data_IF_681957198439
#
_entry.id   IF_681957198439
#
_cell.length_a   1.000
_cell.length_b   1.000
_cell.length_c   1.000
_cell.angle_alpha   90.00
_cell.angle_beta   90.00
_cell.angle_gamma   90.00
#
_symmetry.space_group_name_H-M   'P 1'
#
loop_
_entity.id
_entity.type
_entity.pdbx_description
1 polymer ?
#
# COMPACT_ATOMS: atom_id res chain seq x y z
N UNK A 1 -14.57 -21.81 4.76
CA UNK A 1 -13.31 -21.67 5.11
C UNK A 1 -12.35 -22.30 6.17
N UNK A 2 -11.85 -22.57 6.78
CA UNK A 2 -10.92 -22.70 7.42
C UNK A 2 -10.34 -21.86 8.52
N UNK A 3 -10.00 -21.34 9.88
CA UNK A 3 -10.00 -20.63 10.56
C UNK A 3 -8.97 -19.70 10.31
N UNK A 4 -7.39 -20.47 9.14
CA UNK A 4 -6.62 -19.42 8.95
C UNK A 4 -7.04 -19.19 7.45
N UNK A 5 -7.57 -19.63 6.43
CA UNK A 5 -8.21 -18.97 5.64
C UNK A 5 -9.03 -17.42 5.80
N UNK A 6 -10.03 -17.44 7.07
CA UNK A 6 -10.59 -16.13 7.68
C UNK A 6 -9.38 -15.14 8.14
N UNK A 7 -8.68 -15.88 8.64
CA UNK A 7 -7.56 -14.75 9.55
C UNK A 7 -6.43 -14.08 8.14
N UNK A 8 -5.86 -15.01 7.68
CA UNK A 8 -5.55 -14.14 6.41
C UNK A 8 -6.19 -12.97 5.70
N UNK A 9 -7.84 -13.72 5.43
CA UNK A 9 -8.31 -12.17 4.81
C UNK A 9 -8.76 -11.49 5.75
N UNK A 10 -9.06 -10.96 7.05
CA UNK A 10 -8.86 -10.25 7.85
C UNK A 10 -7.44 -9.25 7.85
N UNK A 11 -6.48 -10.22 7.99
CA UNK A 11 -4.88 -9.63 8.11
C UNK A 11 -4.76 -8.82 6.53
N UNK A 12 -5.15 -9.39 5.32
CA UNK A 12 -4.91 -8.84 4.26
C UNK A 12 -5.84 -7.50 3.71
N UNK A 13 -7.04 -7.56 4.34
CA UNK A 13 -8.53 -6.57 3.72
C UNK A 13 -8.45 -5.48 5.02
N UNK A 14 -7.77 -5.75 6.23
CA UNK A 14 -8.07 -4.62 7.28
C UNK A 14 -6.80 -4.57 8.13
N UNK A 15 -6.45 -5.62 8.36
CA UNK A 15 -5.68 -4.87 9.31
C UNK A 15 -3.99 -4.69 8.37
N UNK A 16 -3.39 -5.28 7.76
CA UNK A 16 -2.18 -4.68 6.59
C UNK A 16 -2.69 -2.88 6.26
N UNK A 17 -4.04 -2.86 5.60
CA UNK A 17 -4.00 -1.93 4.75
C UNK A 17 -4.08 -0.52 5.75
N UNK A 18 -4.87 -0.86 7.02
CA UNK A 18 -4.33 0.20 7.26
C UNK A 18 -3.04 -0.03 8.25
N UNK A 19 -2.54 -0.83 8.78
CA UNK A 19 -1.22 -0.22 9.19
C UNK A 19 -0.11 0.31 8.10
N UNK A 20 -0.54 0.16 6.84
CA UNK A 20 0.48 0.07 5.75
C UNK A 20 0.29 1.89 5.63
N UNK A 21 -1.23 2.07 5.69
CA UNK A 21 -1.55 3.81 5.04
C UNK A 21 -0.82 4.79 6.41
N UNK A 22 -1.21 4.17 7.85
CA UNK A 22 -0.47 4.72 8.52
C UNK A 22 1.18 5.39 8.04
N UNK A 23 1.38 3.76 8.20
CA UNK A 23 3.10 3.98 8.10
C UNK A 23 3.69 5.11 7.08
N UNK A 24 3.06 4.60 5.33
CA UNK A 24 3.14 5.11 4.67
C UNK A 24 2.40 6.38 4.33
N UNK A 25 1.84 6.65 4.52
CA UNK A 25 0.97 7.84 4.27
C UNK A 25 1.06 8.69 5.14
N UNK A 26 0.51 8.68 6.54
CA UNK A 26 0.63 9.58 7.13
C UNK A 26 2.25 9.59 8.12
N UNK A 27 3.10 8.78 8.62
CA UNK A 27 4.41 8.46 8.35
C UNK A 27 5.07 9.38 7.44
N UNK A 28 5.63 8.58 6.04
CA UNK A 28 6.47 8.81 5.71
C UNK A 28 6.39 9.91 4.31
N UNK A 29 5.10 9.60 3.92
CA UNK A 29 4.24 10.66 2.74
C UNK A 29 4.38 12.23 3.82
N UNK A 30 3.64 12.29 4.64
CA UNK A 30 3.69 13.49 5.12
C UNK A 30 4.60 13.87 6.10
N UNK A 31 5.44 13.22 6.73
CA UNK A 31 6.75 13.78 6.91
C UNK A 31 7.14 14.11 5.84
N UNK A 32 7.26 13.95 4.46
CA UNK A 32 7.98 14.67 3.32
C UNK A 32 7.17 15.65 3.04
N UNK A 33 6.05 15.80 2.67
CA UNK A 33 5.44 16.69 2.61
C UNK A 33 5.31 18.35 2.99
N UNK A 34 6.34 17.70 4.54
CA UNK A 34 5.77 19.21 5.59
C UNK A 34 7.22 19.63 5.59
N UNK A 35 8.24 18.37 5.72
CA UNK A 35 10.33 18.62 5.81
C UNK A 35 10.67 18.79 4.77
N UNK A 36 10.04 18.42 3.41
CA UNK A 36 11.10 18.77 2.33
C UNK A 36 10.23 19.70 1.29
N UNK A 37 11.47 20.16 0.31
CA UNK A 37 11.20 21.23 -0.73
C UNK A 37 10.74 20.20 -1.58
N UNK A 38 10.59 19.25 -1.67
CA UNK A 38 10.56 18.18 -3.12
C UNK A 38 9.07 18.26 -3.79
N UNK A 39 8.62 18.78 -5.04
CA UNK A 39 7.73 18.51 -5.53
C UNK A 39 6.88 17.51 -5.07
N UNK A 40 5.80 17.36 -4.62
CA UNK A 40 4.39 16.38 -4.47
C UNK A 40 4.31 14.83 -5.10
N UNK A 41 4.60 15.26 -6.42
CA UNK A 41 4.75 14.36 -7.27
C UNK A 41 6.09 13.09 -7.15
N UNK A 42 7.42 13.73 -6.66
CA UNK A 42 8.43 13.10 -6.57
C UNK A 42 8.52 12.85 -5.12
N UNK A 43 7.95 13.25 -4.22
CA UNK A 43 7.57 12.60 -2.64
C UNK A 43 6.68 11.39 -3.18
N UNK A 44 5.59 11.47 -3.90
CA UNK A 44 4.73 10.31 -4.10
C UNK A 44 5.41 9.13 -4.77
N UNK A 45 6.01 9.31 -5.70
CA UNK A 45 7.12 8.08 -6.63
C UNK A 45 8.10 7.97 -5.31
N UNK A 46 8.64 8.51 -4.71
CA UNK A 46 9.66 7.94 -3.55
C UNK A 46 8.71 6.84 -2.66
N UNK A 47 7.78 7.91 -2.23
CA UNK A 47 6.88 6.35 -1.30
C UNK A 47 6.92 5.55 -1.98
N UNK A 48 5.51 5.70 -3.18
CA UNK A 48 5.31 4.46 -3.54
C UNK A 48 7.00 3.53 -4.15
N UNK A 49 7.94 3.94 -4.43
CA UNK A 49 9.65 3.18 -4.68
C UNK A 49 9.57 2.16 -3.12
N UNK A 50 9.57 3.58 -2.22
CA UNK A 50 9.92 2.32 -0.79
C UNK A 50 8.95 1.24 -0.50
N UNK A 51 7.51 1.38 -0.33
CA UNK A 51 7.19 0.57 -0.52
C UNK A 51 6.92 -0.87 -1.78
N UNK A 52 7.04 -0.50 -2.57
CA UNK A 52 7.36 -1.91 -3.46
C UNK A 52 8.45 -2.44 -3.05
N UNK A 53 9.88 -1.64 -2.39
CA UNK A 53 10.81 -2.21 -1.68
C UNK A 53 10.55 -2.90 -0.68
N UNK A 54 9.70 -2.64 0.34
CA UNK A 54 9.31 -3.52 0.97
C UNK A 54 8.87 -4.32 1.20
N UNK A 55 7.81 -4.62 0.18
CA UNK A 55 7.32 -5.54 -0.65
C UNK A 55 8.28 -6.55 -0.79
N UNK A 56 9.24 -6.03 -1.99
CA UNK A 56 10.43 -6.85 -2.54
C UNK A 56 11.39 -7.48 -1.61
N UNK A 57 11.76 -7.02 -0.32
CA UNK A 57 12.67 -6.96 0.42
C UNK A 57 11.47 -8.88 1.39
N UNK A 58 10.38 -8.16 1.58
CA UNK A 58 9.52 -9.76 2.79
C UNK A 58 9.27 -11.13 0.94
N UNK A 59 9.29 -10.44 -0.08
CA UNK A 59 9.45 -11.95 -1.04
C UNK A 59 10.75 -11.56 -1.64
N UNK A 60 11.47 -11.91 -1.35
CA UNK A 60 13.21 -12.08 -2.27
C UNK A 60 13.34 -12.87 -3.62
N UNK A 61 13.96 -12.15 -4.54
CA UNK A 61 13.32 -12.57 -6.09
C UNK A 61 12.00 -12.46 -6.65
N UNK A 62 11.12 -11.99 -6.25
CA UNK A 62 10.10 -11.64 -6.68
C UNK A 62 9.29 -10.88 -7.19
N UNK A 63 9.51 -10.68 -9.03
CA UNK A 63 9.28 -9.13 -9.96
C UNK A 63 7.96 -8.43 -9.24
N UNK A 64 6.77 -9.88 -8.66
CA UNK A 64 5.63 -9.15 -8.66
C UNK A 64 5.44 -7.71 -7.28
N UNK A 65 6.35 -8.12 -6.62
CA UNK A 65 6.73 -6.83 -6.05
C UNK A 65 6.42 -5.48 -6.32
N UNK A 66 6.99 -5.47 -7.24
CA UNK A 66 7.56 -4.20 -7.90
C UNK A 66 5.90 -3.96 -8.57
N UNK A 67 5.23 -4.54 -9.04
CA UNK A 67 3.76 -4.03 -9.16
C UNK A 67 2.94 -3.61 -8.70
N UNK A 68 3.30 -3.48 -7.01
CA UNK A 68 3.07 -2.83 -6.02
C UNK A 68 2.76 -1.14 -6.19
N UNK A 69 3.93 -0.94 -7.39
CA UNK A 69 4.28 0.78 -7.46
C UNK A 69 2.77 1.18 -7.75
N UNK A 70 2.35 0.71 -8.70
CA UNK A 70 1.13 1.52 -9.51
C UNK A 70 0.07 1.73 -8.20
N UNK A 71 -0.83 0.85 -7.66
CA UNK A 71 -1.67 1.23 -6.68
C UNK A 71 -0.87 1.96 -5.45
N UNK A 72 0.65 2.01 -4.86
CA UNK A 72 1.02 2.87 -4.01
C UNK A 72 0.83 4.27 -4.56
N UNK A 73 1.64 4.41 -6.24
CA UNK A 73 1.20 5.70 -6.71
C UNK A 73 -0.03 6.24 -6.80
N UNK A 74 -1.09 5.37 -6.82
CA UNK A 74 -2.57 6.16 -7.34
C UNK A 74 -2.75 6.53 -5.91
N UNK A 75 -2.61 5.65 -4.73
CA UNK A 75 -3.30 5.87 -3.80
C UNK A 75 -2.21 6.85 -3.03
N UNK A 76 -1.32 7.01 -3.44
CA UNK A 76 -0.35 8.33 -2.66
C UNK A 76 -0.84 9.50 -3.28
N UNK A 77 -1.35 9.55 -4.98
CA UNK A 77 -2.63 10.84 -5.36
C UNK A 77 -4.04 11.04 -4.90
N UNK A 78 -4.48 10.26 -4.60
CA UNK A 78 -5.58 10.35 -3.29
C UNK A 78 -5.26 11.35 -1.88
N UNK A 79 -4.33 10.58 -1.59
CA UNK A 79 -3.49 11.10 -0.29
C UNK A 79 -3.27 12.72 -0.52
N UNK A 80 -2.86 12.86 -1.59
CA UNK A 80 -2.17 14.32 -1.95
C UNK A 80 -3.46 14.77 -2.07
N UNK A 81 -4.64 14.69 -2.72
CA UNK A 81 -5.81 15.48 -2.87
C UNK A 81 -6.92 16.21 -1.57
N UNK A 82 -6.50 15.07 -0.99
CA UNK A 82 -7.60 14.70 0.56
C UNK A 82 -6.90 14.81 1.68
N UNK A 83 -5.41 14.62 1.89
CA UNK A 83 -4.80 14.40 3.04
C UNK A 83 -5.27 13.64 3.83
N UNK A 84 -6.21 12.38 4.22
CA UNK A 84 -7.44 12.26 4.41
C UNK A 84 -7.06 10.01 4.00
N UNK A 85 -6.65 9.17 5.18
CA UNK A 85 -6.55 8.16 5.34
C UNK A 85 -7.74 6.83 5.24
N UNK A 86 -8.67 7.21 5.40
CA UNK A 86 -10.01 6.57 5.22
C UNK A 86 -10.10 6.15 3.49
N UNK A 87 -10.19 7.38 2.45
CA UNK A 87 -10.23 7.01 1.21
C UNK A 87 -8.87 5.87 0.32
N UNK A 88 -8.41 6.23 1.29
CA UNK A 88 -6.54 5.11 0.83
C UNK A 88 -6.89 3.96 1.67
N UNK A 89 -7.18 4.22 2.50
CA UNK A 89 -7.26 2.66 3.25
C UNK A 89 -8.18 1.69 2.49
N UNK A 90 -9.45 2.31 2.01
CA UNK A 90 -10.79 1.67 1.20
C UNK A 90 -9.92 1.34 -0.16
N UNK A 91 -9.10 2.01 -0.66
CA UNK A 91 -8.47 2.12 -2.09
C UNK A 91 -7.12 0.80 -2.07
N UNK A 92 -6.91 0.97 -0.66
CA UNK A 92 -5.58 -0.29 -0.86
C UNK A 92 -6.54 -1.72 -0.45
N UNK A 93 -7.67 -1.53 0.58
CA UNK A 93 -8.41 -2.95 0.70
C UNK A 93 -8.82 -3.55 -0.53
N UNK A 94 -9.15 -2.79 -1.62
CA UNK A 94 -10.62 -3.01 -2.82
C UNK A 94 -9.12 -3.24 -3.71
N UNK A 95 -8.02 -3.35 -3.51
CA UNK A 95 -6.70 -3.56 -4.55
C UNK A 95 -6.35 -4.86 -3.92
N UNK A 96 -6.30 -5.03 -2.93
CA UNK A 96 -6.00 -6.50 -2.24
C UNK A 96 -6.72 -7.49 -2.48
N UNK A 97 -8.26 -7.09 -2.06
CA UNK A 97 -9.30 -7.73 -2.89
C UNK A 97 -9.20 -8.17 -4.01
N UNK A 98 -9.08 -7.49 -5.50
CA UNK A 98 -8.66 -7.31 -6.46
C UNK A 98 -7.77 -8.79 -6.82
N UNK A 99 -6.26 -8.62 -6.37
CA UNK A 99 -5.55 -9.43 -6.10
C UNK A 99 -5.73 -10.65 -5.51
N UNK A 100 -6.22 -10.97 -4.66
CA UNK A 100 -6.91 -12.37 -4.25
C UNK A 100 -8.01 -12.86 -5.21
N UNK A 101 -8.62 -11.74 -6.00
CA UNK A 101 -9.63 -12.60 -6.53
C UNK A 101 -9.06 -13.36 -8.11
N UNK A 102 -7.97 -12.50 -8.51
CA UNK A 102 -7.01 -12.99 -9.32
C UNK A 102 -5.90 -14.32 -9.02
N UNK A 103 -5.62 -13.89 -7.96
CA UNK A 103 -4.67 -14.91 -7.48
C UNK A 103 -5.74 -15.97 -6.16
N UNK A 104 -6.47 -16.37 -6.77
CA UNK A 104 -7.01 -17.43 -5.55
C UNK A 104 -6.10 -18.26 -4.92
N UNK A 105 -5.07 -18.67 -5.45
CA UNK A 105 -4.09 -19.86 -5.18
C UNK A 105 -2.57 -19.34 -4.38
N UNK A 106 -3.05 -18.27 -3.46
CA UNK A 106 -1.93 -18.05 -2.81
C UNK A 106 -2.29 -18.72 -1.29
N UNK A 107 -1.18 -19.59 -1.08
CA UNK A 107 -1.12 -20.60 0.35
C UNK A 107 -0.74 -19.49 1.43
#
# INVERSE_FOLDING_TARGET
MSSDAWWTTVQLLVIAPVLEEILWRAGLHETLLQRSQWPAARINLAVAFTFALAHGLRTPGSLWAWLTLLPAGYIGLLYQRRRQLLPCIVAHAAMNALWLGVTPSFP
#
